data_IF_974111257644
#
_entry.id   IF_974111257644
#
_cell.length_a   1.000
_cell.length_b   1.000
_cell.length_c   1.000
_cell.angle_alpha   90.00
_cell.angle_beta   90.00
_cell.angle_gamma   90.00
#
_symmetry.space_group_name_H-M   'P 1'
#
loop_
_entity.id
_entity.type
_entity.pdbx_description
1 polymer ?
#
# COMPACT_ATOMS: atom_id res chain seq x y z
N UNK A 1 15.25 16.02 6.01
CA UNK A 1 15.52 14.28 6.07
C UNK A 1 14.46 13.37 6.60
N UNK A 2 13.60 13.09 5.83
CA UNK A 2 12.74 12.12 6.68
C UNK A 2 12.53 11.20 5.38
N UNK A 3 13.25 10.23 5.00
CA UNK A 3 12.66 9.32 3.57
C UNK A 3 12.78 7.91 4.03
N UNK A 4 12.95 7.85 5.46
CA UNK A 4 12.97 6.00 5.59
C UNK A 4 11.13 5.63 6.36
N UNK A 5 10.74 7.03 7.19
CA UNK A 5 9.56 6.39 7.98
C UNK A 5 8.39 6.44 7.25
N UNK A 6 8.26 7.09 5.96
CA UNK A 6 6.96 6.94 5.29
C UNK A 6 6.88 6.05 4.54
N UNK A 7 8.28 5.11 4.43
CA UNK A 7 8.20 3.88 3.47
C UNK A 7 7.36 2.61 4.17
N UNK A 8 7.93 2.47 5.22
CA UNK A 8 7.04 1.36 5.83
C UNK A 8 5.70 1.42 6.35
N UNK A 9 5.24 2.95 6.61
CA UNK A 9 3.82 3.20 7.34
C UNK A 9 2.70 2.33 6.77
N UNK A 10 2.56 1.87 5.59
CA UNK A 10 1.05 1.16 5.21
C UNK A 10 1.86 -0.18 5.02
N UNK A 11 2.98 -0.98 4.97
CA UNK A 11 3.33 -2.22 4.94
C UNK A 11 2.75 -2.97 5.33
N UNK A 12 2.28 -3.35 6.81
CA UNK A 12 1.48 -4.14 7.58
C UNK A 12 -0.03 -4.06 6.66
N UNK A 13 -0.20 -3.32 6.25
CA UNK A 13 -1.91 -3.34 5.77
C UNK A 13 -1.04 -3.83 4.34
N UNK A 14 -0.50 -3.31 3.52
CA UNK A 14 -0.53 -3.65 2.35
C UNK A 14 -0.27 -5.28 2.39
N UNK A 15 0.95 -6.03 3.07
CA UNK A 15 1.24 -7.33 3.34
C UNK A 15 -0.10 -8.26 3.68
N UNK A 16 -1.06 -7.36 4.69
CA UNK A 16 -2.17 -7.99 4.81
C UNK A 16 -3.42 -8.05 4.14
N UNK A 17 -3.55 -7.40 2.84
CA UNK A 17 -4.26 -7.24 2.13
C UNK A 17 -5.67 -6.37 2.42
N UNK A 18 -5.32 -5.42 3.40
CA UNK A 18 -6.29 -3.91 4.32
C UNK A 18 -5.88 -2.70 3.47
N UNK A 19 -6.36 -2.97 1.89
CA UNK A 19 -6.49 -1.67 1.00
C UNK A 19 -7.12 -0.46 1.72
N UNK A 20 -8.28 -0.25 1.87
CA UNK A 20 -8.72 0.51 2.80
C UNK A 20 -8.66 0.87 3.92
N UNK A 21 -7.81 0.61 4.94
CA UNK A 21 -7.27 0.64 5.75
C UNK A 21 -5.55 1.47 5.47
N UNK A 22 -5.11 0.68 4.62
CA UNK A 22 -3.48 1.27 4.44
C UNK A 22 -3.92 2.72 3.57
N UNK A 23 -4.78 2.91 2.71
CA UNK A 23 -4.68 4.38 2.69
C UNK A 23 -5.67 5.38 3.33
N UNK A 24 -6.66 5.01 4.29
CA UNK A 24 -6.34 5.74 5.55
C UNK A 24 -5.23 6.28 6.17
N UNK A 25 -4.41 5.57 6.79
CA UNK A 25 -3.32 5.79 7.02
C UNK A 25 -2.51 6.84 6.19
N UNK A 26 -2.12 6.18 5.12
CA UNK A 26 -1.42 6.84 3.93
C UNK A 26 -2.22 8.83 4.09
N UNK A 27 -3.52 8.71 3.60
CA UNK A 27 -4.25 9.73 3.89
C UNK A 27 -4.07 10.87 4.92
N UNK A 28 -3.83 10.03 6.14
CA UNK A 28 -3.91 10.82 7.45
C UNK A 28 -2.82 11.42 7.79
N UNK A 29 -2.06 10.73 7.20
CA UNK A 29 0.05 10.96 7.98
C UNK A 29 0.08 12.02 6.42
N UNK A 30 0.07 11.95 5.32
CA UNK A 30 0.73 13.55 4.04
C UNK A 30 -0.71 14.61 4.21
N UNK A 31 -1.64 13.95 5.14
CA UNK A 31 -2.40 15.16 5.20
C UNK A 31 -3.53 15.82 3.00
N UNK A 32 -2.83 14.27 2.60
CA UNK A 32 -3.75 14.32 0.97
C UNK A 32 -4.74 13.83 0.68
N UNK A 33 -5.14 13.87 -0.68
CA UNK A 33 -6.25 13.64 -1.33
C UNK A 33 -6.30 12.18 -1.49
N UNK A 34 -7.41 11.35 -1.84
CA UNK A 34 -7.79 9.90 -1.49
C UNK A 34 -6.80 9.43 -3.08
N UNK A 35 -6.69 10.28 -4.12
CA UNK A 35 -5.86 9.71 -5.02
C UNK A 35 -4.57 9.95 -4.81
N UNK A 36 -4.10 10.81 -4.43
CA UNK A 36 -2.15 11.05 -4.19
C UNK A 36 -1.85 10.02 -3.09
N UNK A 37 -3.14 9.57 -2.06
CA UNK A 37 -2.96 8.17 -1.00
C UNK A 37 -2.85 6.86 -2.00
N UNK A 38 -3.41 6.68 -2.88
CA UNK A 38 -3.83 5.74 -3.76
C UNK A 38 -2.29 5.67 -4.49
N UNK A 39 -1.70 6.56 -5.03
CA UNK A 39 -0.76 6.60 -5.94
C UNK A 39 0.94 6.66 -5.07
N UNK A 40 0.40 6.46 -3.61
CA UNK A 40 1.88 6.54 -2.71
C UNK A 40 1.38 4.93 -2.31
N UNK A 41 -0.04 4.56 -2.04
CA UNK A 41 -0.27 2.78 -1.71
C UNK A 41 0.63 1.80 -3.39
N UNK A 42 0.32 2.24 -4.12
CA UNK A 42 0.41 1.45 -5.28
C UNK A 42 1.85 1.42 -5.85
N UNK A 43 2.80 2.43 -5.32
CA UNK A 43 3.91 2.45 -5.57
C UNK A 43 4.82 1.98 -4.06
N UNK A 44 4.68 1.88 -3.20
CA UNK A 44 4.76 1.04 -1.88
C UNK A 44 4.14 -0.47 -2.23
N UNK A 45 3.38 -0.84 -2.86
CA UNK A 45 3.14 -2.39 -3.15
C UNK A 45 4.04 -2.96 -4.24
N UNK A 46 4.19 -2.08 -5.34
CA UNK A 46 5.25 -2.57 -6.68
C UNK A 46 6.53 -2.66 -5.98
N UNK A 47 6.91 -2.10 -5.11
CA UNK A 47 8.23 -1.89 -3.73
C UNK A 47 8.44 -3.48 -3.64
N UNK A 48 7.41 -3.35 -2.68
CA UNK A 48 7.01 -4.58 -1.53
C UNK A 48 6.87 -5.89 -2.76
N UNK A 49 6.29 -5.77 -3.72
CA UNK A 49 5.97 -6.99 -4.33
C UNK A 49 7.59 -7.82 -5.17
N UNK A 50 8.31 -6.75 -4.92
CA UNK A 50 9.60 -7.25 -5.94
C UNK A 50 10.79 -7.36 -4.98
N UNK A 51 10.73 -6.49 -3.62
CA UNK A 51 11.71 -6.78 -2.55
C UNK A 51 11.54 -8.41 -2.03
N UNK A 52 9.88 -8.43 -1.64
CA UNK A 52 9.53 -9.55 -0.71
C UNK A 52 7.86 -10.29 -1.18
N UNK A 53 8.18 -10.54 -1.84
CA UNK A 53 6.75 -11.33 -3.16
C UNK A 53 6.45 -12.39 -1.64
N UNK A 54 7.39 -13.35 -0.71
CA UNK A 54 6.71 -13.81 -0.14
C UNK A 54 5.92 -13.78 1.06
N UNK A 55 6.37 -12.65 1.66
CA UNK A 55 5.35 -12.33 2.17
C UNK A 55 3.74 -11.79 2.29
N UNK A 56 3.34 -11.84 0.85
CA UNK A 56 2.24 -11.75 0.37
C UNK A 56 0.99 -12.99 0.50
N UNK A 57 0.20 -13.12 0.73
CA UNK A 57 -0.91 -14.45 1.04
C UNK A 57 -1.40 -14.77 -0.34
N UNK A 58 -1.59 -13.63 -1.25
CA UNK A 58 -1.96 -13.82 -2.30
C UNK A 58 -1.67 -13.60 -3.67
N UNK A 59 -1.51 -13.95 -4.76
CA UNK A 59 -1.21 -13.41 -6.41
C UNK A 59 -2.01 -11.87 -6.47
N UNK A 60 -1.48 -11.21 -7.31
CA UNK A 60 -1.34 -10.01 -7.62
C UNK A 60 -2.86 -9.73 -8.42
N UNK A 61 -3.53 -10.12 -8.95
CA UNK A 61 -5.22 -10.39 -9.62
C UNK A 61 -5.68 -10.26 -8.86
N UNK A 62 -5.64 -11.18 -7.57
CA UNK A 62 -6.45 -11.90 -6.14
C UNK A 62 -6.36 -10.87 -4.98
N UNK A 63 -5.31 -10.05 -5.26
CA UNK A 63 -4.64 -8.92 -4.05
C UNK A 63 -5.71 -7.36 -4.70
N UNK A 64 -6.21 -7.80 -5.95
CA UNK A 64 -6.79 -6.27 -6.42
C UNK A 64 -8.27 -6.73 -7.03
N UNK A 65 -8.54 -7.35 -7.07
CA UNK A 65 -9.73 -8.20 -7.07
C UNK A 65 -10.74 -7.28 -6.29
N UNK A 66 -11.90 -6.70 -7.22
CA UNK A 66 -12.99 -5.62 -6.90
C UNK A 66 -12.85 -4.30 -6.08
N UNK A 67 -11.59 -4.27 -6.29
CA UNK A 67 -11.01 -2.81 -5.97
C UNK A 67 -10.61 -2.03 -7.10
N UNK A 68 -10.47 -2.62 -8.31
CA UNK A 68 -10.42 -1.71 -9.89
C UNK A 68 -12.19 -2.47 -10.33
N UNK A 69 -13.03 -1.73 -10.77
CA UNK A 69 -14.24 -2.20 -11.48
C UNK A 69 -14.32 -1.29 -12.16
#
# INVERSE_FOLDING_TARGET
MTNGSTVSLADDQILGNQIIRGLKILRDHLGCSLHEALDAFVARYDVLREERPEDFTCGHDEYWAGFYS
#
